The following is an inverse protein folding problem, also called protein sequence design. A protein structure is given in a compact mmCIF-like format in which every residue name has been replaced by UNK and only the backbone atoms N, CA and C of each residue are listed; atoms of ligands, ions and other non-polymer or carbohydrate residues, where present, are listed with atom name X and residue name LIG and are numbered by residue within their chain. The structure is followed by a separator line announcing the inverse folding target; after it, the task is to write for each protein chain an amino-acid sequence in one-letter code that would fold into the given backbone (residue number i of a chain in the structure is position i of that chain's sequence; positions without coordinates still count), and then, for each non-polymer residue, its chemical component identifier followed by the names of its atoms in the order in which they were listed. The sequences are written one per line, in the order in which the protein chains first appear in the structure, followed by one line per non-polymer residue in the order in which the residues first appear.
data_IF_997865464923
#
_entry.id   IF_997865464923
#
_cell.length_a   1.000
_cell.length_b   1.000
_cell.length_c   1.000
_cell.angle_alpha   90.00
_cell.angle_beta   90.00
_cell.angle_gamma   90.00
#
_symmetry.space_group_name_H-M   'P 1'
#
loop_
_entity.id
_entity.type
_entity.pdbx_description
1 polymer ?
#
# COMPACT_ATOMS: atom_id res chain seq x y z
N UNK A 1 -25.00 -7.68 11.76
CA UNK A 1 -24.56 -6.44 10.81
C UNK A 1 -23.45 -5.31 10.66
N UNK A 2 -23.70 -4.54 12.06
CA UNK A 2 -22.89 -3.93 12.93
C UNK A 2 -21.86 -4.25 13.10
N UNK A 3 -21.89 -5.67 13.80
CA UNK A 3 -20.46 -6.03 14.47
C UNK A 3 -19.27 -6.01 13.07
N UNK A 4 -20.31 -6.21 12.00
CA UNK A 4 -19.42 -7.18 10.73
C UNK A 4 -18.68 -5.81 10.40
N UNK A 5 -19.57 -4.70 9.99
CA UNK A 5 -18.60 -3.28 9.69
C UNK A 5 -17.68 -2.54 10.92
N UNK A 6 -18.01 -2.81 12.29
CA UNK A 6 -17.40 -2.51 13.19
C UNK A 6 -15.74 -3.43 13.10
N UNK A 7 -15.64 -4.29 12.72
CA UNK A 7 -14.32 -5.50 12.73
C UNK A 7 -14.05 -5.00 11.45
N UNK A 8 -14.49 -4.28 10.12
CA UNK A 8 -13.18 -4.43 9.45
C UNK A 8 -12.52 -2.92 9.61
N UNK A 9 -11.06 -3.52 9.32
CA UNK A 9 -9.82 -2.66 9.84
C UNK A 9 -9.58 -2.07 9.01
N UNK A 10 -9.44 -0.67 9.44
CA UNK A 10 -8.74 0.63 8.70
C UNK A 10 -7.33 -0.23 8.23
N UNK A 11 -6.71 0.11 7.20
CA UNK A 11 -5.27 -0.60 7.03
C UNK A 11 -5.02 1.18 6.50
N UNK A 12 -5.45 2.31 6.95
CA UNK A 12 -5.05 3.49 6.73
C UNK A 12 -4.91 4.32 7.75
N UNK A 13 -4.36 5.80 8.34
CA UNK A 13 -4.21 6.53 9.28
C UNK A 13 -4.23 7.80 8.33
N UNK A 14 -5.95 8.57 8.46
CA UNK A 14 -5.84 10.02 7.60
C UNK A 14 -5.47 9.22 6.06
N UNK A 15 -4.22 9.67 5.17
CA UNK A 15 -4.18 9.60 3.99
C UNK A 15 -3.06 8.44 4.04
N UNK A 16 -2.76 8.02 4.59
CA UNK A 16 -1.17 7.27 4.89
C UNK A 16 -1.95 5.78 4.80
N UNK A 17 -2.01 4.68 4.23
CA UNK A 17 -1.96 3.31 3.78
C UNK A 17 -0.79 2.67 4.48
N UNK A 18 -0.74 1.81 5.31
CA UNK A 18 -0.53 0.97 5.96
C UNK A 18 -0.02 -0.28 5.80
N UNK A 19 1.12 -0.69 5.13
CA UNK A 19 1.33 -1.84 4.86
C UNK A 19 2.39 -2.37 5.38
N UNK A 20 2.73 -2.58 6.54
CA UNK A 20 3.83 -2.52 7.33
C UNK A 20 4.11 -4.34 8.08
N UNK A 21 3.00 -5.17 7.76
CA UNK A 21 3.15 -6.90 7.85
C UNK A 21 3.11 -6.97 6.49
N UNK A 22 3.09 -8.39 6.58
CA UNK A 22 2.67 -9.34 5.41
C UNK A 22 3.46 -9.65 4.76
N UNK A 23 5.27 -9.77 5.68
CA UNK A 23 6.23 -9.88 4.85
C UNK A 23 6.68 -11.42 4.36
N UNK A 24 5.83 -12.38 5.20
CA UNK A 24 5.94 -13.68 4.77
C UNK A 24 5.16 -14.24 3.57
N UNK A 25 4.16 -13.04 2.96
CA UNK A 25 3.65 -13.76 1.54
C UNK A 25 4.37 -13.69 0.71
N UNK A 26 4.13 -14.42 -0.56
CA UNK A 26 4.75 -14.51 -1.61
C UNK A 26 4.57 -12.83 -2.34
N UNK A 27 5.39 -11.96 -3.36
CA UNK A 27 5.62 -10.94 -3.72
C UNK A 27 4.33 -10.60 -4.24
N UNK A 28 3.94 -12.07 -5.16
CA UNK A 28 2.16 -11.44 -6.03
C UNK A 28 1.37 -10.72 -4.71
N UNK A 29 1.19 -12.01 -4.27
CA UNK A 29 0.51 -11.58 -3.28
C UNK A 29 0.50 -10.20 -2.36
N UNK A 30 1.59 -9.83 -2.25
CA UNK A 30 2.08 -8.34 -1.35
C UNK A 30 1.63 -7.33 -2.20
N UNK A 31 1.72 -7.39 -3.34
CA UNK A 31 1.25 -6.67 -4.63
C UNK A 31 -0.13 -6.41 -4.82
N UNK A 32 -0.89 -7.56 -4.27
CA UNK A 32 -2.19 -7.38 -4.72
C UNK A 32 -3.26 -6.77 -3.42
N UNK A 33 -2.42 -7.11 -2.34
CA UNK A 33 -2.29 -6.32 -0.91
C UNK A 33 -2.67 -5.39 -1.50
N UNK A 34 -1.89 -4.61 -1.89
CA UNK A 34 -1.24 -3.09 -2.05
C UNK A 34 -2.45 -2.30 -2.83
N UNK A 35 -2.53 -3.01 -3.94
CA UNK A 35 -3.60 -2.69 -4.99
C UNK A 35 -5.10 -2.48 -4.17
N UNK A 36 -5.24 -3.67 -3.55
CA UNK A 36 -6.64 -3.54 -3.07
C UNK A 36 -7.08 -2.41 -1.63
N UNK A 37 -5.89 -2.15 -1.08
CA UNK A 37 -5.90 -1.51 -0.18
C UNK A 37 -6.37 0.33 -0.56
N UNK A 38 -5.28 0.31 -1.66
CA UNK A 38 -5.19 1.26 -2.75
C UNK A 38 -6.87 2.06 -3.07
N UNK A 39 -7.40 0.41 -4.09
CA UNK A 39 -9.00 0.90 -4.41
C UNK A 39 -9.69 0.75 -2.67
N UNK A 40 -9.50 0.11 -2.01
CA UNK A 40 -10.72 0.28 -1.21
C UNK A 40 -10.12 1.90 -0.26
N UNK A 41 -9.52 1.96 -0.44
CA UNK A 41 -9.10 3.48 0.03
C UNK A 41 -10.24 4.66 -1.56
N UNK A 42 -9.87 4.53 -2.08
CA UNK A 42 -10.44 5.42 -3.15
C UNK A 42 -11.92 5.02 -3.14
N UNK A 43 -12.40 3.47 -3.19
CA UNK A 43 -13.75 3.71 -2.74
C UNK A 43 -14.45 4.47 -1.63
N UNK A 44 -13.74 4.28 -0.02
CA UNK A 44 -13.97 5.16 0.82
C UNK A 44 -13.89 6.56 0.69
N UNK A 45 -12.52 6.92 0.23
CA UNK A 45 -12.61 8.99 0.29
C UNK A 45 -12.75 9.58 -0.87
N UNK A 46 -12.84 8.86 -1.77
CA UNK A 46 -13.04 9.16 -3.48
C UNK A 46 -11.95 9.90 -3.60
N UNK A 47 -10.85 9.92 -3.27
CA UNK A 47 -9.61 10.66 -4.05
C UNK A 47 -8.16 9.36 -3.32
N UNK A 48 -7.18 9.68 -4.20
CA UNK A 48 -6.24 8.88 -3.72
C UNK A 48 -5.23 8.86 -2.43
N UNK A 49 -4.91 8.07 -1.69
CA UNK A 49 -4.15 8.43 -0.81
C UNK A 49 -2.34 9.08 -1.20
N UNK A 50 -2.14 9.57 -0.29
CA UNK A 50 -1.26 10.52 -0.17
C UNK A 50 -0.09 9.68 -0.21
N UNK A 51 0.22 8.60 0.44
CA UNK A 51 1.07 8.04 0.86
C UNK A 51 0.79 6.64 1.55
N UNK A 52 2.23 5.66 0.77
CA UNK A 52 2.09 4.06 0.93
C UNK A 52 2.91 3.83 1.96
N UNK A 53 2.85 3.58 3.22
CA UNK A 53 4.38 3.27 4.12
C UNK A 53 4.93 1.65 4.24
N UNK A 54 5.18 1.41 3.79
CA UNK A 54 6.14 -0.09 3.71
C UNK A 54 7.35 -0.55 4.50
N UNK A 55 7.16 -1.41 5.34
CA UNK A 55 8.25 -1.80 5.59
C UNK A 55 9.56 -1.86 5.00
N UNK A 56 10.63 -1.89 5.34
CA UNK A 56 11.84 -1.61 4.76
C UNK A 56 11.50 -3.32 3.55
N UNK A 57 11.71 -4.21 4.33
CA UNK A 57 11.63 -5.36 3.48
C UNK A 57 10.45 -5.87 2.63
N UNK A 58 9.16 -5.29 2.56
CA UNK A 58 8.52 -5.27 1.78
C UNK A 58 8.73 -4.44 0.37
N UNK A 59 9.42 -3.35 0.55
CA UNK A 59 10.04 -1.82 -0.71
C UNK A 59 11.25 -3.65 -1.17
N UNK A 60 11.86 -3.87 -0.19
CA UNK A 60 13.00 -4.25 -0.97
C UNK A 60 12.19 -5.45 -1.62
N UNK A 61 11.71 -6.08 -1.01
CA UNK A 61 10.85 -7.66 -2.17
C UNK A 61 10.27 -6.83 -3.51
N UNK A 62 9.78 -5.70 -3.39
CA UNK A 62 8.70 -5.03 -4.56
C UNK A 62 9.90 -4.77 -5.92
N UNK A 63 11.11 -4.52 -4.96
CA UNK A 63 12.07 -3.55 -5.80
C UNK A 63 13.15 -4.94 -6.64
N UNK A 64 13.01 -5.97 -5.62
CA UNK A 64 13.56 -6.95 -6.13
C UNK A 64 13.12 -8.04 -7.40
N UNK A 65 11.73 -8.19 -7.31
CA UNK A 65 10.45 -8.52 -8.42
C UNK A 65 10.48 -8.26 -9.38
N UNK A 66 10.55 -6.78 -9.48
CA UNK A 66 10.28 -5.46 -10.68
C UNK A 66 10.20 -4.35 -10.02
N UNK A 67 11.91 -4.07 -10.39
CA UNK A 67 12.19 -2.76 -10.19
C UNK A 67 11.29 -1.42 -10.77
N UNK A 68 10.48 -2.18 -11.98
CA UNK A 68 9.72 -0.80 -12.88
C UNK A 68 8.61 -0.70 -12.28
N UNK A 69 8.19 -1.00 -11.14
CA UNK A 69 7.36 -0.86 -10.34
C UNK A 69 7.13 0.36 -9.54
N UNK A 70 8.35 0.22 -9.46
CA UNK A 70 8.40 1.28 -7.96
C UNK A 70 9.53 2.47 -9.12
N UNK A 71 8.71 4.08 -9.53
CA UNK A 71 8.90 5.26 -10.06
C UNK A 71 9.48 5.89 -9.53
N UNK A 72 10.41 6.72 -9.79
CA UNK A 72 11.07 7.77 -9.04
C UNK A 72 10.79 9.11 -9.92
N UNK A 73 9.84 9.95 -8.88
CA UNK A 73 10.01 11.43 -9.70
C UNK A 73 10.01 12.57 -8.76
N UNK A 74 11.10 13.53 -8.82
CA UNK A 74 11.71 14.85 -7.73
C UNK A 74 12.22 14.36 -6.57
N UNK A 75 12.90 13.31 -6.45
CA UNK A 75 13.55 12.96 -5.14
C UNK A 75 12.60 11.90 -4.62
N UNK A 76 11.49 11.43 -5.13
CA UNK A 76 10.60 10.71 -4.30
C UNK A 76 10.01 9.50 -5.09
N UNK A 77 10.20 8.53 -4.49
CA UNK A 77 9.45 7.26 -5.00
C UNK A 77 7.91 6.68 -4.44
N UNK A 78 7.40 6.42 -5.73
CA UNK A 78 5.70 6.20 -6.47
C UNK A 78 5.80 4.32 -6.54
N UNK A 79 4.82 3.97 -6.11
CA UNK A 79 4.29 2.77 -6.74
C UNK A 79 3.14 3.34 -6.92
N UNK A 80 2.04 2.38 -7.93
CA UNK A 80 0.94 2.68 -8.01
C UNK A 80 0.25 3.96 -8.40
N UNK A 81 0.99 4.85 -8.10
CA UNK A 81 0.85 6.14 -8.45
C UNK A 81 0.45 6.83 -6.72
N UNK A 82 1.29 6.05 -6.04
CA UNK A 82 0.95 6.66 -4.15
C UNK A 82 2.25 6.71 -4.29
N UNK A 83 3.10 7.47 -3.07
CA UNK A 83 4.13 8.30 -2.82
C UNK A 83 4.46 6.98 -1.56
N UNK A 84 5.57 6.85 -2.11
CA UNK A 84 6.03 5.53 -0.99
C UNK A 84 6.72 5.82 0.45
N UNK A 85 6.65 5.14 1.35
CA UNK A 85 7.23 5.70 2.74
C UNK A 85 8.02 4.67 3.34
N UNK A 86 9.12 4.72 3.84
CA UNK A 86 9.46 3.39 4.33
C UNK A 86 10.16 3.78 5.69
#
# INVERSE_FOLDING_TARGET
MFEFIKKQRKEYVGTTIFITKNEEVPVEKLLAIIVGNIENYVRQNHTMPEKLRLSYNNYSRIIDHNHTLVERRNGYYYTFGVQIEV
#
